data_IF_259720536330
#
_entry.id   IF_259720536330
#
_cell.length_a   1.000
_cell.length_b   1.000
_cell.length_c   1.000
_cell.angle_alpha   90.00
_cell.angle_beta   90.00
_cell.angle_gamma   90.00
#
_symmetry.space_group_name_H-M   'P 1'
#
loop_
_entity.id
_entity.type
_entity.pdbx_description
1 polymer ?
#
# COMPACT_ATOMS: atom_id res chain seq x y z
N UNK A 1 4.26 -3.96 17.79
CA UNK A 1 5.43 -3.19 17.67
C UNK A 1 5.90 -2.40 16.35
N UNK A 2 5.79 -1.38 15.76
CA UNK A 2 6.22 -0.79 15.02
C UNK A 2 7.07 -0.30 15.11
N UNK A 3 8.24 -1.13 14.12
CA UNK A 3 10.02 -0.38 14.00
C UNK A 3 9.97 1.03 13.59
N UNK A 4 10.39 1.66 13.74
CA UNK A 4 10.37 2.80 13.55
C UNK A 4 10.68 3.82 12.01
N UNK A 5 9.65 2.95 11.25
CA UNK A 5 10.34 3.39 9.74
C UNK A 5 11.66 4.46 9.15
N UNK A 6 11.10 5.67 9.74
CA UNK A 6 11.80 7.11 9.19
C UNK A 6 13.23 6.62 9.90
N UNK A 7 14.04 5.97 10.71
CA UNK A 7 15.35 5.52 11.00
C UNK A 7 15.65 4.52 10.06
N UNK A 8 15.00 4.17 9.51
CA UNK A 8 15.34 2.89 8.45
C UNK A 8 15.50 3.76 6.79
N UNK A 9 14.49 4.90 6.94
CA UNK A 9 14.74 6.34 5.74
C UNK A 9 15.80 6.83 5.71
N UNK A 10 16.20 7.31 7.12
CA UNK A 10 17.37 7.84 7.51
C UNK A 10 18.78 7.17 7.33
N UNK A 11 18.42 5.88 7.05
CA UNK A 11 19.50 4.55 6.46
C UNK A 11 19.82 4.41 5.12
N UNK A 12 19.03 5.72 4.55
CA UNK A 12 18.68 4.65 2.89
C UNK A 12 17.95 3.30 2.50
N UNK A 13 16.94 3.36 3.40
CA UNK A 13 16.13 2.20 3.19
C UNK A 13 14.85 2.56 2.30
N UNK A 14 14.97 2.07 1.85
CA UNK A 14 14.23 1.92 0.48
C UNK A 14 12.49 1.02 0.74
N UNK A 15 11.27 1.33 0.41
CA UNK A 15 10.10 0.90 0.37
C UNK A 15 9.45 0.69 -0.78
N UNK A 16 9.05 -0.50 -0.83
CA UNK A 16 7.87 -0.42 -2.06
C UNK A 16 6.60 -1.19 -1.23
N UNK A 17 5.32 -1.35 -1.99
CA UNK A 17 4.32 -1.79 -1.69
C UNK A 17 3.69 -3.16 -2.30
N UNK A 18 3.25 -3.64 -2.16
CA UNK A 18 2.24 -4.81 -2.70
C UNK A 18 0.39 -4.08 -2.38
N UNK A 19 -0.68 -4.31 -3.22
CA UNK A 19 -1.84 -4.16 -3.30
C UNK A 19 -2.78 -4.90 -3.65
N UNK A 20 -3.45 -5.69 -3.14
CA UNK A 20 -3.95 -6.97 -3.49
C UNK A 20 -5.45 -6.84 -2.89
N UNK A 21 -6.69 -6.70 -3.86
CA UNK A 21 -8.11 -6.93 -3.81
C UNK A 21 -8.37 -7.90 -3.31
N UNK A 22 -9.17 -8.36 -2.28
CA UNK A 22 -9.85 -9.26 -1.63
C UNK A 22 -11.11 -9.18 -1.65
N UNK A 23 -12.42 -10.57 -1.86
CA UNK A 23 -13.57 -10.14 -1.99
C UNK A 23 -13.56 -11.12 -0.30
N UNK A 24 -14.31 -11.10 0.78
CA UNK A 24 -14.57 -12.43 1.28
C UNK A 24 -16.13 -12.84 1.27
N UNK A 25 -15.65 -14.25 1.90
CA UNK A 25 -17.36 -15.29 1.90
C UNK A 25 -18.28 -14.39 1.89
N UNK A 26 -18.45 -13.62 3.02
CA UNK A 26 -19.43 -12.80 3.40
C UNK A 26 -19.70 -11.28 2.36
N UNK A 27 -19.50 -11.23 0.85
CA UNK A 27 -19.39 -10.64 0.10
C UNK A 27 -19.08 -8.90 0.57
N UNK A 28 -17.48 -8.84 1.48
CA UNK A 28 -16.93 -7.88 1.93
C UNK A 28 -15.72 -7.54 1.00
N UNK A 29 -15.27 -6.44 0.21
CA UNK A 29 -14.33 -6.33 -0.19
C UNK A 29 -13.09 -5.53 0.79
N UNK A 30 -11.59 -6.18 0.52
CA UNK A 30 -10.56 -5.80 1.27
C UNK A 30 -9.34 -5.31 0.60
N UNK A 31 -8.70 -4.08 0.62
CA UNK A 31 -7.19 -4.15 0.36
C UNK A 31 -6.52 -4.63 1.72
N UNK A 32 -5.92 -5.69 0.80
CA UNK A 32 -4.18 -6.38 1.76
C UNK A 32 -3.39 -5.55 1.22
N UNK A 33 -2.83 -4.64 2.14
CA UNK A 33 -1.50 -3.70 1.67
C UNK A 33 -0.59 -4.05 2.75
N UNK A 34 0.94 -4.28 1.91
CA UNK A 34 2.26 -4.92 2.57
C UNK A 34 3.71 -4.37 2.31
N UNK A 35 4.06 -3.20 3.13
CA UNK A 35 5.06 -2.92 2.75
C UNK A 35 6.31 -3.76 2.75
N UNK A 36 7.79 -3.73 1.92
CA UNK A 36 8.45 -4.12 1.65
C UNK A 36 9.85 -3.48 1.38
N UNK A 37 10.60 -3.33 2.86
CA UNK A 37 11.92 -2.66 3.07
C UNK A 37 12.86 -3.82 2.12
N UNK A 38 13.70 -3.12 1.10
CA UNK A 38 14.60 -3.56 -0.09
C UNK A 38 15.74 -4.03 0.52
N UNK A 39 16.53 -2.96 1.23
CA UNK A 39 17.98 -3.76 1.74
C UNK A 39 17.93 -4.96 2.84
N UNK A 40 17.15 -4.64 4.10
CA UNK A 40 16.86 -6.10 4.60
C UNK A 40 16.17 -7.43 3.87
N UNK A 41 15.25 -7.07 3.16
CA UNK A 41 14.11 -7.72 2.44
C UNK A 41 12.89 -8.13 3.16
N UNK A 42 12.88 -7.04 4.08
CA UNK A 42 11.85 -7.20 5.37
C UNK A 42 10.37 -7.02 4.27
N UNK A 43 9.36 -8.04 4.98
CA UNK A 43 7.82 -7.71 4.10
C UNK A 43 7.18 -7.47 5.60
N UNK A 44 6.64 -6.33 5.95
CA UNK A 44 5.92 -5.72 6.90
C UNK A 44 4.10 -5.94 6.52
N UNK A 45 3.57 -6.57 6.76
CA UNK A 45 2.15 -6.50 7.04
C UNK A 45 1.44 -5.89 7.91
N UNK A 46 0.64 -4.80 6.58
CA UNK A 46 0.29 -3.43 7.47
C UNK A 46 -1.47 -3.60 7.61
N UNK A 47 -1.99 -5.39 7.23
CA UNK A 47 -3.18 -5.69 7.82
C UNK A 47 -3.84 -5.34 6.17
N UNK A 48 -5.34 -5.66 6.75
CA UNK A 48 -6.37 -5.50 5.53
C UNK A 48 -7.21 -4.40 5.76
N UNK A 49 -7.62 -2.96 5.04
CA UNK A 49 -8.29 -1.92 4.99
C UNK A 49 -9.71 -2.52 4.09
N UNK A 50 -11.05 -2.25 4.95
CA UNK A 50 -11.82 -2.38 4.44
C UNK A 50 -12.54 -1.44 3.33
N UNK A 51 -13.19 -1.61 1.66
CA UNK A 51 -13.22 -1.18 0.84
C UNK A 51 -14.73 -1.33 1.25
N UNK A 52 -15.50 0.09 1.37
CA UNK A 52 -16.64 0.60 1.80
C UNK A 52 -17.11 0.81 0.37
N UNK A 53 -18.14 0.38 0.25
CA UNK A 53 -19.14 0.49 -1.36
C UNK A 53 -18.01 0.49 -2.70
N UNK A 54 -18.79 1.27 -3.71
CA UNK A 54 -18.19 1.15 -4.88
C UNK A 54 -16.73 2.32 -4.89
N UNK A 55 -14.89 1.77 -4.82
CA UNK A 55 -14.00 2.00 -5.14
C UNK A 55 -13.60 2.84 -6.40
N UNK A 56 -13.13 3.73 -6.61
CA UNK A 56 -12.57 3.91 -7.97
C UNK A 56 -11.06 4.12 -7.74
N UNK A 57 -10.39 4.73 -8.73
CA UNK A 57 -8.87 4.27 -9.00
C UNK A 57 -8.15 5.53 -7.83
N UNK A 58 -8.87 6.54 -7.93
CA UNK A 58 -8.71 7.32 -6.86
C UNK A 58 -8.76 7.68 -5.49
N UNK A 59 -10.24 6.94 -5.13
CA UNK A 59 -9.79 6.51 -3.46
C UNK A 59 -9.45 5.42 -3.20
N UNK A 60 -8.66 4.37 -4.06
CA UNK A 60 -7.40 3.66 -3.91
C UNK A 60 -6.41 4.44 -3.74
N UNK A 61 -5.99 5.62 -4.43
CA UNK A 61 -5.10 5.73 -4.05
C UNK A 61 -4.69 7.09 -2.36
N UNK A 62 -6.09 7.45 -2.47
CA UNK A 62 -6.19 8.11 -1.61
C UNK A 62 -6.18 7.34 0.18
N UNK A 63 -6.87 6.09 0.32
CA UNK A 63 -6.80 4.97 1.30
C UNK A 63 -5.55 4.49 1.28
N UNK A 64 -4.52 3.74 0.08
CA UNK A 64 -3.18 3.50 0.32
C UNK A 64 -2.42 4.55 0.85
N UNK A 65 -2.41 6.16 0.55
CA UNK A 65 -1.83 7.48 0.86
C UNK A 65 -1.89 7.10 2.49
N UNK A 66 -3.29 7.18 3.27
CA UNK A 66 -3.48 7.59 4.23
C UNK A 66 -2.85 5.97 4.98
N UNK A 67 -3.29 5.09 4.87
CA UNK A 67 -2.34 3.63 4.98
C UNK A 67 -0.96 3.92 5.25
N UNK A 68 -0.27 4.16 4.39
CA UNK A 68 1.04 4.21 4.28
C UNK A 68 1.82 4.94 5.40
N UNK A 69 0.57 6.24 5.45
CA UNK A 69 1.32 7.59 6.55
C UNK A 69 0.67 6.82 7.95
N UNK A 70 0.38 5.97 8.02
CA UNK A 70 -0.20 5.56 9.79
C UNK A 70 0.74 4.69 9.66
N UNK A 71 1.81 4.15 8.78
CA UNK A 71 3.52 3.42 9.11
C UNK A 71 4.39 4.67 9.21
N UNK A 72 4.01 6.13 8.94
CA UNK A 72 5.24 7.00 9.11
C UNK A 72 5.75 7.12 7.82
N UNK A 73 5.38 6.59 6.90
CA UNK A 73 5.72 6.83 5.76
C UNK A 73 4.96 7.63 4.69
N UNK A 74 5.53 8.60 3.51
CA UNK A 74 5.00 8.75 3.00
C UNK A 74 5.05 8.05 1.16
N UNK A 75 3.71 8.17 1.19
CA UNK A 75 3.33 7.48 -0.33
C UNK A 75 4.32 7.79 -1.36
N UNK A 76 3.94 9.04 -1.91
CA UNK A 76 4.66 10.48 -2.20
C UNK A 76 5.69 10.38 -2.33
N UNK A 77 6.63 9.53 -1.54
CA UNK A 77 8.17 10.22 -1.47
C UNK A 77 9.32 8.92 -0.66
N UNK A 78 8.61 8.03 -0.12
CA UNK A 78 9.38 7.15 0.58
C UNK A 78 8.81 5.81 0.27
N UNK A 79 8.13 5.91 -0.74
CA UNK A 79 7.78 4.19 -1.85
C UNK A 79 8.07 4.61 -3.13
N UNK A 80 9.18 3.58 -3.70
CA UNK A 80 9.85 4.02 -4.66
C UNK A 80 8.82 3.31 -6.02
N UNK A 81 7.84 1.88 -5.12
CA UNK A 81 7.35 1.30 -6.54
C UNK A 81 6.05 0.45 -5.68
N UNK A 82 5.03 0.37 -6.61
CA UNK A 82 4.18 -0.52 -6.09
C UNK A 82 3.62 -1.71 -7.13
N UNK A 83 3.10 -2.88 -6.31
CA UNK A 83 3.01 -4.25 -7.30
C UNK A 83 1.21 -4.11 -6.86
N UNK A 84 0.32 -4.09 -7.94
CA UNK A 84 -1.18 -4.27 -7.63
C UNK A 84 -1.52 -5.30 -8.44
N UNK A 85 -2.79 -6.12 -8.34
CA UNK A 85 -3.05 -7.13 -9.04
C UNK A 85 -3.80 -6.35 -10.33
N UNK A 86 -3.96 -7.45 -11.25
CA UNK A 86 -4.82 -7.13 -12.69
C UNK A 86 -6.25 -6.34 -12.90
N UNK A 87 -6.68 -6.40 -11.77
CA UNK A 87 -8.37 -5.57 -11.20
C UNK A 87 -8.27 -4.41 -12.30
N UNK A 88 -9.32 -4.22 -13.01
CA UNK A 88 -9.40 -2.83 -13.84
C UNK A 88 -9.34 -1.34 -12.89
N UNK A 89 -9.24 -1.62 -11.93
CA UNK A 89 -8.76 0.05 -11.36
C UNK A 89 -7.74 -0.21 -10.56
N UNK A 90 -7.01 -0.73 -10.26
CA UNK A 90 -5.53 -1.37 -10.54
C UNK A 90 -4.64 -0.74 -11.06
N UNK A 91 -5.26 -1.10 -12.18
CA UNK A 91 -4.38 -0.38 -13.99
C UNK A 91 -4.80 0.87 -14.30
N UNK A 92 -5.65 1.14 -13.92
CA UNK A 92 -6.00 3.57 -13.58
C UNK A 92 -5.20 3.72 -12.26
N UNK A 93 -4.91 3.37 -11.06
CA UNK A 93 -3.99 3.89 -10.32
C UNK A 93 -2.14 3.81 -10.99
N UNK A 94 -1.94 2.73 -11.34
CA UNK A 94 -0.54 2.79 -12.16
C UNK A 94 -0.59 3.98 -12.83
N UNK A 95 -1.93 4.54 -13.60
CA UNK A 95 -1.65 5.55 -14.39
C UNK A 95 -1.61 6.93 -14.30
N UNK A 96 -2.28 7.23 -12.81
CA UNK A 96 -2.21 8.67 -12.13
C UNK A 96 -1.16 8.23 -10.66
N UNK A 97 -0.32 7.66 -11.02
CA UNK A 97 0.52 7.54 -9.96
C UNK A 97 2.16 7.60 -10.62
N UNK A 98 2.24 8.45 -12.04
CA UNK A 98 3.33 9.00 -12.61
C UNK A 98 3.55 9.89 -12.12
#
# INVERSE_FOLDING_TARGET
>A
MVRNNRELLKKGAMFTLSVDEYTSSRNRRYFGINLHEKVYRKTIKTGLVRILESCSALDMIEIVKNHVNDFGLSFDHDIVGSTLDGASVNKKFIRHVK
#
